data_IF_708479196270
#
_entry.id   IF_708479196270
#
_cell.length_a   1.000
_cell.length_b   1.000
_cell.length_c   1.000
_cell.angle_alpha   90.00
_cell.angle_beta   90.00
_cell.angle_gamma   90.00
#
_symmetry.space_group_name_H-M   'P 1'
#
loop_
_entity.id
_entity.type
_entity.pdbx_description
1 polymer ?
#
# COMPACT_ATOMS: atom_id res chain seq x y z
N UNK A 1 -3.37 29.03 -16.56
CA UNK A 1 -4.05 27.48 -15.69
C UNK A 1 -5.40 28.19 -15.99
N UNK A 2 -6.31 28.61 -16.95
CA UNK A 2 -7.47 28.45 -17.54
C UNK A 2 -7.71 27.80 -18.44
N UNK A 3 -7.06 27.40 -19.00
CA UNK A 3 -7.12 26.89 -20.52
C UNK A 3 -7.01 25.11 -20.61
N UNK A 4 -6.63 24.55 -19.72
CA UNK A 4 -6.81 22.79 -19.50
C UNK A 4 -7.83 22.10 -18.86
N UNK A 5 -8.48 23.38 -18.34
CA UNK A 5 -9.99 23.05 -17.96
C UNK A 5 -11.30 22.91 -18.90
N UNK A 6 -11.46 22.98 -20.39
CA UNK A 6 -12.11 23.16 -21.28
C UNK A 6 -11.91 22.13 -22.88
N UNK A 7 -11.63 21.11 -22.08
CA UNK A 7 -11.13 19.65 -22.90
C UNK A 7 -11.58 18.57 -22.59
N UNK A 8 -12.38 18.81 -21.15
CA UNK A 8 -12.29 17.23 -20.47
C UNK A 8 -14.18 17.21 -20.97
N UNK A 9 -15.01 17.77 -21.00
CA UNK A 9 -16.55 18.15 -21.17
C UNK A 9 -16.55 17.57 -22.42
N UNK A 10 -15.94 17.19 -23.75
CA UNK A 10 -16.27 16.65 -25.12
C UNK A 10 -16.42 15.36 -24.98
N UNK A 11 -16.56 14.43 -24.17
CA UNK A 11 -16.00 13.06 -24.06
C UNK A 11 -17.27 12.14 -23.65
N UNK A 12 -18.83 12.70 -23.35
CA UNK A 12 -19.49 12.36 -22.49
C UNK A 12 -20.46 12.00 -23.53
N UNK A 13 -20.66 11.12 -24.50
CA UNK A 13 -22.21 10.84 -25.19
C UNK A 13 -21.90 9.43 -26.14
N UNK A 14 -22.51 8.49 -25.39
CA UNK A 14 -23.02 7.29 -25.62
C UNK A 14 -22.05 6.23 -25.80
N UNK A 15 -21.63 5.60 -25.05
CA UNK A 15 -22.57 3.93 -24.80
C UNK A 15 -22.44 3.41 -23.35
N UNK A 16 -23.76 2.81 -23.06
CA UNK A 16 -24.14 2.38 -21.62
C UNK A 16 -23.64 0.44 -22.43
N UNK A 17 -22.51 -0.07 -22.42
CA UNK A 17 -22.04 -1.40 -22.79
C UNK A 17 -22.45 -1.79 -21.44
N UNK A 18 -22.80 -2.98 -21.14
CA UNK A 18 -23.53 -3.92 -20.53
C UNK A 18 -21.93 -4.51 -19.57
N UNK A 19 -22.14 -4.36 -18.42
CA UNK A 19 -20.40 -4.54 -17.74
C UNK A 19 -20.61 -6.14 -17.72
N UNK A 20 -19.86 -6.68 -18.16
CA UNK A 20 -19.45 -8.39 -18.08
C UNK A 20 -19.79 -8.54 -16.00
N UNK A 21 -20.65 -9.70 -15.63
CA UNK A 21 -20.15 -9.99 -14.44
C UNK A 21 -19.12 -10.32 -13.30
N UNK A 22 -19.19 -9.31 -12.57
CA UNK A 22 -18.27 -9.60 -11.99
C UNK A 22 -17.51 -11.17 -11.42
N UNK A 23 -16.71 -11.69 -12.09
CA UNK A 23 -15.60 -12.85 -11.85
C UNK A 23 -16.09 -13.33 -10.59
N UNK A 24 -16.64 -14.11 -10.42
CA UNK A 24 -16.55 -15.51 -9.42
C UNK A 24 -15.46 -15.55 -8.77
N UNK A 25 -15.08 -15.37 -7.42
CA UNK A 25 -13.67 -15.54 -6.58
C UNK A 25 -12.82 -16.84 -6.98
N UNK A 26 -12.35 -17.53 -8.04
CA UNK A 26 -11.55 -19.05 -8.10
C UNK A 26 -11.43 -19.47 -6.55
N UNK A 27 -11.63 -20.11 -5.66
CA UNK A 27 -10.85 -20.59 -5.08
C UNK A 27 -9.36 -20.77 -5.01
N UNK A 28 -8.97 -20.00 -4.57
CA UNK A 28 -7.35 -20.28 -4.14
C UNK A 28 -6.39 -21.38 -3.96
N UNK A 29 -6.25 -21.81 -4.36
CA UNK A 29 -4.60 -23.27 -4.02
C UNK A 29 -4.03 -22.64 -2.55
N UNK A 30 -4.43 -23.55 -1.34
CA UNK A 30 -3.42 -23.44 -0.55
C UNK A 30 -2.04 -23.45 -0.77
N UNK A 31 -1.44 -22.83 -0.54
CA UNK A 31 0.48 -22.80 -0.48
C UNK A 31 0.58 -24.49 0.28
N UNK A 32 1.83 -24.99 -0.36
CA UNK A 32 2.02 -26.28 0.69
C UNK A 32 3.05 -26.05 1.78
N UNK A 33 3.44 -26.81 2.39
CA UNK A 33 3.90 -26.51 3.93
C UNK A 33 5.39 -26.40 3.42
N UNK A 34 5.63 -26.72 2.45
CA UNK A 34 7.65 -26.23 1.97
C UNK A 34 7.16 -24.65 1.79
N UNK A 35 6.48 -24.54 0.85
CA UNK A 35 6.32 -22.98 0.67
C UNK A 35 5.84 -21.70 1.97
N UNK A 36 4.99 -22.85 2.75
CA UNK A 36 4.79 -21.89 4.02
C UNK A 36 5.81 -21.74 4.76
N UNK A 37 6.59 -22.58 5.23
CA UNK A 37 7.45 -22.86 6.08
C UNK A 37 8.71 -21.81 5.63
N UNK A 38 9.06 -21.57 4.35
CA UNK A 38 9.97 -20.69 3.81
C UNK A 38 9.86 -19.57 3.77
N UNK A 39 8.43 -18.89 3.51
CA UNK A 39 7.92 -17.77 3.36
C UNK A 39 7.67 -17.09 4.50
N UNK A 40 7.08 -17.95 5.58
CA UNK A 40 7.38 -17.93 7.15
C UNK A 40 8.51 -17.49 7.47
N UNK A 41 9.68 -18.32 7.60
CA UNK A 41 10.94 -18.19 7.82
C UNK A 41 11.73 -16.78 7.16
N UNK A 42 11.54 -16.22 6.32
CA UNK A 42 11.61 -15.36 5.45
C UNK A 42 11.21 -13.92 5.87
N UNK A 43 9.61 -13.88 5.96
CA UNK A 43 9.03 -13.43 6.42
C UNK A 43 8.97 -12.44 7.91
N UNK A 44 9.51 -13.37 8.45
CA UNK A 44 9.88 -13.21 10.47
C UNK A 44 10.83 -12.60 10.94
N UNK A 45 11.33 -12.75 10.08
CA UNK A 45 12.89 -12.01 10.01
C UNK A 45 12.93 -10.71 9.64
N UNK A 46 11.89 -9.82 9.19
CA UNK A 46 11.85 -8.46 9.06
C UNK A 46 10.41 -7.73 9.54
N UNK A 47 9.61 -8.91 9.22
CA UNK A 47 7.98 -7.97 9.28
C UNK A 47 7.67 -8.43 10.34
N UNK A 48 7.48 -7.82 11.65
CA UNK A 48 6.79 -7.77 13.15
C UNK A 48 5.56 -7.52 12.82
N UNK A 49 5.16 -7.39 11.88
CA UNK A 49 3.59 -7.29 11.63
C UNK A 49 3.04 -8.69 11.59
N UNK A 50 3.36 -9.41 11.03
CA UNK A 50 3.24 -10.95 10.47
C UNK A 50 3.54 -11.77 12.22
N UNK A 51 4.81 -11.34 12.76
CA UNK A 51 4.89 -11.82 13.84
C UNK A 51 4.06 -12.05 15.17
N UNK A 52 3.04 -10.93 15.14
CA UNK A 52 2.11 -10.76 15.79
C UNK A 52 0.84 -11.62 15.41
N UNK A 53 0.62 -11.93 14.18
CA UNK A 53 -0.27 -12.93 13.67
C UNK A 53 -0.50 -14.43 14.85
N UNK A 54 -1.68 -14.66 14.41
CA UNK A 54 -2.23 -16.13 15.04
C UNK A 54 -1.90 -17.09 14.13
N UNK A 55 -1.52 -18.58 14.59
CA UNK A 55 -1.63 -19.45 13.09
C UNK A 55 -2.35 -19.78 11.65
N UNK A 56 -3.69 -19.33 11.87
CA UNK A 56 -4.62 -19.28 11.40
C UNK A 56 -4.66 -17.80 10.03
N UNK A 57 -4.44 -17.47 10.55
CA UNK A 57 -4.14 -15.34 9.94
C UNK A 57 -2.31 -15.42 9.19
N UNK A 58 -1.14 -16.11 10.04
CA UNK A 58 -0.21 -16.28 9.19
C UNK A 58 -0.16 -17.06 8.13
N UNK A 59 -0.92 -18.43 7.69
CA UNK A 59 -1.58 -18.59 6.96
C UNK A 59 -1.89 -18.23 5.91
N UNK A 60 -2.85 -17.49 6.12
CA UNK A 60 -3.61 -16.90 5.22
C UNK A 60 -2.90 -15.55 4.70
N UNK A 61 -2.29 -15.25 5.71
CA UNK A 61 -0.57 -13.74 4.96
C UNK A 61 0.03 -14.67 3.94
N UNK A 62 0.64 -15.65 4.30
CA UNK A 62 1.81 -15.82 3.30
C UNK A 62 0.64 -17.35 2.46
N UNK A 63 -0.07 -17.18 2.07
CA UNK A 63 -1.11 -17.68 0.94
C UNK A 63 -1.22 -16.32 0.07
N UNK A 64 -2.11 -15.52 0.62
CA UNK A 64 -1.78 -14.11 -0.11
C UNK A 64 -0.37 -13.99 -0.51
N UNK A 65 0.56 -13.58 -0.09
CA UNK A 65 1.90 -13.37 -0.23
C UNK A 65 2.24 -13.95 -1.94
N UNK A 66 2.45 -15.16 -1.69
CA UNK A 66 2.43 -16.36 -2.66
C UNK A 66 2.02 -16.25 -3.73
N UNK A 67 0.73 -15.90 -3.82
CA UNK A 67 -0.29 -15.12 -5.11
C UNK A 67 -0.30 -14.29 -5.32
N UNK A 68 -0.34 -13.06 -4.69
CA UNK A 68 0.42 -12.04 -4.95
C UNK A 68 1.87 -11.83 -6.22
N UNK A 69 2.60 -12.27 -5.41
CA UNK A 69 4.47 -12.48 -5.57
C UNK A 69 4.06 -13.73 -7.38
N UNK A 70 3.61 -14.58 -7.05
CA UNK A 70 3.38 -15.15 -8.03
C UNK A 70 2.70 -14.60 -9.39
N UNK A 71 1.89 -13.03 -9.48
CA UNK A 71 1.32 -12.53 -10.27
C UNK A 71 2.53 -10.95 -10.50
N UNK A 72 2.89 -11.08 -10.21
CA UNK A 72 4.33 -9.99 -10.72
C UNK A 72 5.66 -10.42 -11.40
N UNK A 73 5.92 -10.24 -12.13
CA UNK A 73 7.25 -9.46 -12.47
C UNK A 73 8.23 -8.96 -11.95
N UNK A 74 9.12 -9.47 -11.13
CA UNK A 74 10.08 -8.66 -10.34
C UNK A 74 11.53 -8.45 -11.29
N UNK A 75 11.91 -7.01 -11.48
CA UNK A 75 13.14 -6.42 -11.90
C UNK A 75 14.25 -6.12 -11.33
N UNK A 76 15.31 -6.39 -11.62
CA UNK A 76 16.47 -5.88 -10.22
C UNK A 76 17.52 -5.11 -11.02
N UNK A 77 17.91 -3.77 -10.67
CA UNK A 77 18.88 -3.47 -11.05
C UNK A 77 19.84 -2.67 -10.07
N UNK A 78 21.03 -2.70 -10.48
CA UNK A 78 22.27 -2.73 -9.68
C UNK A 78 22.49 -3.38 -8.30
N UNK A 79 21.54 -4.57 -8.30
CA UNK A 79 21.69 -6.08 -7.20
C UNK A 79 21.37 -7.19 -7.53
N UNK A 80 21.43 -7.88 -6.80
CA UNK A 80 21.87 -9.57 -7.14
C UNK A 80 20.15 -10.02 -6.63
N UNK A 81 19.83 -10.91 -8.00
CA UNK A 81 18.52 -11.60 -7.63
C UNK A 81 18.55 -12.61 -6.79
N UNK A 82 17.34 -12.61 -5.33
CA UNK A 82 17.61 -13.22 -4.43
C UNK A 82 16.19 -13.72 -4.23
N UNK A 83 16.09 -14.77 -3.35
CA UNK A 83 14.77 -15.59 -3.62
C UNK A 83 14.05 -14.44 -2.46
N UNK A 84 14.33 -14.09 -1.07
CA UNK A 84 13.77 -12.84 -0.04
C UNK A 84 13.26 -11.58 -0.44
N UNK A 85 13.79 -10.91 -1.60
CA UNK A 85 13.78 -10.26 -1.92
C UNK A 85 12.08 -9.90 -2.47
N UNK A 86 11.74 -10.36 -3.58
CA UNK A 86 10.08 -10.79 -3.90
C UNK A 86 9.43 -11.62 -2.61
N UNK A 87 9.59 -11.94 -1.56
CA UNK A 87 8.67 -12.35 -0.89
C UNK A 87 8.72 -11.36 -0.05
N UNK A 88 9.80 -10.18 0.63
CA UNK A 88 9.29 -9.45 1.86
C UNK A 88 8.47 -8.48 0.65
N UNK A 89 9.11 -8.04 -0.22
CA UNK A 89 8.09 -6.74 -1.31
C UNK A 89 6.71 -7.25 -1.54
N UNK A 90 6.62 -8.64 -1.65
CA UNK A 90 4.90 -9.05 -1.83
C UNK A 90 4.68 -9.23 -0.60
N UNK A 91 5.24 -9.43 0.82
CA UNK A 91 4.73 -9.28 1.86
C UNK A 91 3.95 -8.25 2.69
N UNK A 92 4.80 -6.59 2.16
CA UNK A 92 4.36 -5.58 2.20
C UNK A 92 3.04 -4.92 1.65
N UNK A 93 2.80 -5.53 0.22
CA UNK A 93 1.77 -5.07 0.01
C UNK A 93 0.35 -5.70 0.57
N UNK A 94 1.07 -7.27 0.79
CA UNK A 94 -0.15 -7.91 1.63
C UNK A 94 -0.20 -7.46 2.92
N UNK A 95 0.44 -7.08 3.94
CA UNK A 95 0.58 -6.26 4.72
C UNK A 95 -0.67 -4.88 4.88
N UNK A 96 -0.05 -3.96 3.72
CA UNK A 96 -1.06 -2.73 3.65
C UNK A 96 -2.65 -3.66 3.03
N UNK A 97 -2.61 -4.50 2.20
CA UNK A 97 -3.78 -4.71 2.13
C UNK A 97 -4.68 -6.58 2.88
N UNK A 98 -3.97 -6.64 3.79
CA UNK A 98 -4.64 -7.82 5.08
C UNK A 98 -5.75 -7.76 5.01
N UNK A 99 -6.47 -6.56 5.46
CA UNK A 99 -8.15 -6.36 5.79
C UNK A 99 -9.05 -6.80 4.51
N UNK A 100 -8.42 -6.51 3.49
CA UNK A 100 -9.19 -6.01 1.87
C UNK A 100 -9.25 -8.17 1.42
N UNK A 101 -10.72 -7.65 0.48
CA UNK A 101 -10.65 -8.79 -0.31
C UNK A 101 -9.73 -8.57 -1.48
N UNK A 102 -9.84 -7.49 -2.09
CA UNK A 102 -9.28 -7.07 -3.43
C UNK A 102 -7.60 -6.68 -3.11
N UNK A 103 -6.22 -7.63 -2.64
CA UNK A 103 -5.16 -7.46 -2.33
C UNK A 103 -4.00 -7.96 -3.33
N UNK A 104 -4.70 -7.84 -4.53
CA UNK A 104 -3.76 -8.37 -5.96
C UNK A 104 -3.19 -7.11 -6.08
N UNK A 105 -3.77 -6.33 -6.45
CA UNK A 105 -3.23 -4.71 -7.40
C UNK A 105 -2.60 -5.05 -8.76
N UNK A 106 -4.19 -5.45 -9.31
CA UNK A 106 -3.84 -6.29 -10.52
C UNK A 106 -3.34 -5.57 -12.15
N UNK A 107 -3.46 -4.19 -11.43
CA UNK A 107 -3.08 -3.34 -12.58
C UNK A 107 -1.38 -2.85 -12.55
N UNK A 108 -0.70 -3.53 -11.60
CA UNK A 108 0.41 -3.26 -11.43
C UNK A 108 1.23 -4.80 -11.16
N UNK A 109 1.62 -4.98 -12.70
CA UNK A 109 2.36 -6.45 -12.51
C UNK A 109 4.06 -6.25 -12.73
N UNK A 110 4.97 -5.19 -13.02
CA UNK A 110 6.07 -4.75 -12.96
C UNK A 110 6.26 -3.95 -11.50
N UNK A 111 7.36 -4.49 -10.51
CA UNK A 111 8.00 -4.51 -9.65
C UNK A 111 9.42 -3.89 -9.93
N UNK A 112 10.02 -2.56 -9.88
CA UNK A 112 11.13 -2.95 -10.17
C UNK A 112 12.15 -2.70 -7.96
N UNK A 113 12.94 -3.16 -8.45
CA UNK A 113 13.73 -3.33 -7.05
C UNK A 113 15.19 -2.40 -7.50
N UNK A 114 15.64 -1.57 -7.30
CA UNK A 114 16.77 -0.45 -6.86
C UNK A 114 17.60 -0.93 -6.31
N UNK A 115 19.01 -0.87 -6.31
CA UNK A 115 19.61 -1.22 -5.18
C UNK A 115 19.59 -0.07 -3.49
N UNK A 116 20.11 1.11 -4.34
CA UNK A 116 19.97 2.04 -3.61
C UNK A 116 18.66 3.61 -4.03
N UNK A 117 18.97 4.49 -3.33
CA UNK A 117 18.02 6.19 -4.05
C UNK A 117 19.08 6.22 -5.72
N UNK A 118 18.20 6.62 -6.43
CA UNK A 118 18.12 6.96 -7.73
C UNK A 118 17.72 8.00 -7.83
N UNK A 119 17.93 8.53 -9.34
CA UNK A 119 17.60 9.50 -9.99
C UNK A 119 16.32 9.27 -11.44
N UNK A 120 15.68 10.08 -11.52
CA UNK A 120 15.05 10.35 -12.48
C UNK A 120 15.67 10.73 -13.99
N UNK A 121 15.40 10.52 -15.15
CA UNK A 121 16.03 11.09 -16.60
C UNK A 121 15.26 12.84 -16.47
N UNK A 122 15.41 13.61 -15.36
CA UNK A 122 15.13 14.96 -15.48
C UNK A 122 15.37 15.52 -14.31
N UNK A 123 15.30 14.85 -13.36
CA UNK A 123 14.88 15.35 -11.88
C UNK A 123 16.27 15.18 -11.16
N UNK A 124 16.35 16.30 -10.19
CA UNK A 124 17.80 16.76 -9.64
C UNK A 124 17.36 16.43 -8.04
N UNK A 125 16.28 15.85 -7.85
CA UNK A 125 16.09 15.18 -6.49
C UNK A 125 16.68 13.45 -6.34
N UNK A 126 16.63 13.03 -5.75
CA UNK A 126 16.90 11.38 -5.14
C UNK A 126 15.55 10.41 -5.10
N UNK A 127 15.26 10.02 -5.25
CA UNK A 127 13.64 8.84 -5.17
C UNK A 127 14.45 7.70 -4.36
N UNK A 128 13.58 7.34 -3.65
CA UNK A 128 14.00 6.21 -2.37
C UNK A 128 12.51 5.14 -3.21
N UNK A 129 11.98 5.76 -3.72
CA UNK A 129 10.58 4.63 -4.08
C UNK A 129 9.57 5.81 -5.10
N UNK A 130 9.05 4.93 -6.06
CA UNK A 130 7.77 6.14 -6.52
C UNK A 130 6.73 4.78 -7.25
N UNK A 131 5.45 5.07 -7.54
CA UNK A 131 4.55 4.76 -8.30
C UNK A 131 4.52 5.33 -10.10
N UNK A 132 4.19 4.29 -10.92
CA UNK A 132 4.17 5.17 -12.06
C UNK A 132 3.49 4.07 -12.63
N UNK A 133 2.23 4.34 -13.75
CA UNK A 133 1.75 3.20 -14.95
C UNK A 133 2.36 1.90 -15.44
N UNK A 134 4.00 2.36 -15.55
CA UNK A 134 4.60 1.20 -15.95
C UNK A 134 4.83 0.63 -14.70
N UNK A 135 4.64 0.76 -13.58
CA UNK A 135 5.07 -0.30 -12.15
C UNK A 135 5.46 0.45 -10.91
N UNK A 136 5.76 -0.60 -9.81
CA UNK A 136 6.09 0.26 -8.36
C UNK A 136 7.61 -0.14 -8.70
N UNK A 137 8.30 1.24 -7.86
CA UNK A 137 9.55 1.38 -7.75
C UNK A 137 10.07 1.22 -6.24
N UNK A 138 11.04 0.76 -5.84
CA UNK A 138 11.68 0.80 -4.53
C UNK A 138 13.39 0.44 -4.81
N UNK A 139 13.47 1.19 -3.67
CA UNK A 139 15.01 1.34 -3.20
C UNK A 139 15.16 -0.03 -2.15
N UNK A 140 15.79 -1.18 -2.40
CA UNK A 140 15.64 -1.96 -1.35
C UNK A 140 16.73 -1.50 0.04
N UNK A 141 17.80 -0.73 -0.20
CA UNK A 141 18.74 -0.35 0.71
C UNK A 141 17.51 0.21 1.69
N UNK A 142 16.29 1.35 1.38
CA UNK A 142 15.25 1.88 1.99
C UNK A 142 13.97 1.00 2.31
N UNK A 143 14.18 0.03 1.87
CA UNK A 143 12.88 -0.92 2.25
C UNK A 143 13.76 -1.91 3.39
N UNK A 144 14.90 -2.04 3.29
CA UNK A 144 15.10 -2.70 5.07
C UNK A 144 15.45 -1.95 5.60
N UNK A 145 15.71 -0.70 5.16
CA UNK A 145 15.92 0.33 6.39
C UNK A 145 14.70 0.30 6.97
N UNK A 146 13.18 0.46 6.13
CA UNK A 146 12.09 0.47 6.77
C UNK A 146 11.46 -0.45 7.59
N UNK A 147 12.26 -1.69 7.79
CA UNK A 147 11.45 -2.35 8.54
C UNK A 147 12.81 -2.81 9.60
N UNK A 148 13.61 -1.79 9.85
CA UNK A 148 14.43 -2.26 10.89
C UNK A 148 14.52 -1.19 12.12
N UNK A 149 13.71 -0.19 11.47
CA UNK A 149 13.45 1.33 12.26
C UNK A 149 11.93 1.32 12.88
N UNK A 150 11.57 0.04 13.20
CA UNK A 150 10.10 0.45 13.52
C UNK A 150 9.27 1.58 14.34
N UNK A 151 10.07 2.71 14.38
CA UNK A 151 9.59 4.19 15.46
C UNK A 151 9.39 5.18 14.53
N UNK A 152 10.16 5.31 13.89
CA UNK A 152 10.18 6.81 13.18
C UNK A 152 9.39 7.22 11.78
N UNK A 153 8.43 6.06 12.08
CA UNK A 153 7.16 6.52 10.96
C UNK A 153 7.33 6.61 9.50
N UNK A 154 8.49 5.99 9.25
CA UNK A 154 9.40 5.71 7.95
C UNK A 154 9.34 4.44 7.33
N UNK A 155 8.67 4.10 6.08
CA UNK A 155 8.48 2.37 5.63
C UNK A 155 8.47 2.99 4.05
N UNK A 156 9.22 3.19 3.30
CA UNK A 156 9.20 3.29 1.64
C UNK A 156 8.24 1.94 1.23
N UNK A 157 7.97 0.22 1.54
CA UNK A 157 7.66 -0.05 1.65
C UNK A 157 6.06 -0.05 1.71
N UNK A 158 5.53 0.29 2.29
CA UNK A 158 4.55 0.79 3.04
C UNK A 158 4.08 1.98 2.10
N UNK A 159 4.82 2.96 1.95
CA UNK A 159 4.03 4.10 1.17
C UNK A 159 3.73 4.06 -0.25
N UNK A 160 4.72 3.38 -0.87
CA UNK A 160 4.55 3.25 -2.39
C UNK A 160 3.46 1.29 -2.36
N UNK A 161 3.29 1.04 -1.54
CA UNK A 161 2.33 -0.37 -1.78
C UNK A 161 1.04 0.72 -1.75
N UNK A 162 0.75 1.72 -0.35
CA UNK A 162 -0.32 2.19 -0.13
C UNK A 162 -0.68 3.30 -1.44
N UNK A 163 0.11 3.93 -2.51
CA UNK A 163 -0.39 4.85 -3.52
C UNK A 163 -0.36 3.91 -4.58
N UNK A 164 -0.04 2.65 -4.59
CA UNK A 164 0.12 1.27 -5.39
C UNK A 164 -1.81 0.95 -5.80
N UNK A 165 -2.19 0.87 -4.04
CA UNK A 165 -3.32 0.50 -3.88
C UNK A 165 -4.39 1.54 -4.12
N UNK A 166 -4.07 3.16 -3.75
CA UNK A 166 -5.03 3.80 -4.20
C UNK A 166 -5.18 3.82 -5.91
N UNK A 167 -3.73 3.87 -6.62
CA UNK A 167 -3.76 4.00 -8.17
C UNK A 167 -4.38 2.71 -8.77
N UNK A 168 -4.79 1.92 -8.09
CA UNK A 168 -5.49 0.71 -8.57
C UNK A 168 -6.58 1.00 -8.35
N UNK A 169 -7.45 1.23 -7.81
CA UNK A 169 -8.92 1.81 -7.12
C UNK A 169 -9.48 2.44 -7.79
N UNK A 170 -8.59 3.95 -8.62
CA UNK A 170 -9.15 4.73 -9.17
C UNK A 170 -8.65 5.34 -10.82
N UNK A 171 -7.57 5.35 -11.15
CA UNK A 171 -6.96 5.57 -12.16
C UNK A 171 -6.35 4.26 -13.16
N UNK A 172 -6.80 3.05 -12.48
CA UNK A 172 -6.84 2.04 -13.70
C UNK A 172 -8.34 1.80 -14.25
N UNK A 173 -8.32 0.94 -15.70
CA UNK A 173 -9.45 0.71 -16.08
C UNK A 173 -10.39 -0.19 -15.54
N UNK A 174 -9.48 -1.23 -14.32
CA UNK A 174 -9.75 -2.67 -13.93
C UNK A 174 -10.64 -2.37 -12.71
N UNK A 175 -10.07 -1.19 -11.80
CA UNK A 175 -10.28 -0.71 -10.30
C UNK A 175 -11.86 -1.04 -10.10
N UNK A 176 -12.24 -1.90 -9.34
CA UNK A 176 -13.43 -2.39 -9.10
C UNK A 176 -13.76 -2.58 -7.36
N UNK A 177 -12.78 -2.18 -6.74
CA UNK A 177 -13.42 -2.35 -5.07
C UNK A 177 -14.38 -0.93 -4.43
N UNK A 178 -15.73 -1.55 -5.02
CA UNK A 178 -16.76 -0.87 -4.86
C UNK A 178 -16.29 0.16 -3.13
N UNK A 179 -16.34 -1.31 -2.51
CA UNK A 179 -15.93 -0.57 -0.82
C UNK A 179 -15.25 -0.06 -0.33
N UNK A 180 -13.93 -0.49 -0.89
CA UNK A 180 -12.76 0.69 -0.50
C UNK A 180 -12.45 1.97 -1.20
N UNK A 181 -14.05 2.21 -2.38
CA UNK A 181 -13.47 3.11 -3.05
C UNK A 181 -14.21 4.15 -1.97
N UNK A 182 -16.09 3.51 -1.53
CA UNK A 182 -16.75 4.17 -0.79
C UNK A 182 -15.77 4.34 0.64
N UNK A 183 -15.39 3.93 1.04
CA UNK A 183 -14.39 4.07 2.27
C UNK A 183 -13.21 4.87 2.14
N UNK A 184 -12.57 5.33 1.35
CA UNK A 184 -12.04 5.77 1.02
C UNK A 184 -12.57 7.23 0.67
N UNK A 185 -13.46 7.33 -0.20
CA UNK A 185 -14.45 8.65 0.32
C UNK A 185 -14.34 9.39 1.03
N UNK A 186 -15.07 8.60 2.16
CA UNK A 186 -15.29 8.81 3.33
C UNK A 186 -13.91 9.13 4.41
N UNK A 187 -12.66 8.65 3.88
CA UNK A 187 -11.47 8.73 4.68
C UNK A 187 -11.25 10.32 4.20
N UNK A 188 -11.55 10.13 3.26
CA UNK A 188 -10.91 12.19 2.28
C UNK A 188 -11.64 12.83 3.00
N UNK A 189 -13.08 12.71 2.71
CA UNK A 189 -14.00 14.06 3.32
C UNK A 189 -13.73 13.97 4.77
N UNK A 190 -13.50 12.70 5.65
CA UNK A 190 -13.07 13.08 7.38
C UNK A 190 -11.98 13.69 7.53
N UNK A 191 -11.15 13.28 6.54
CA UNK A 191 -9.61 13.76 6.96
C UNK A 191 -9.20 15.33 6.35
N UNK A 192 -10.16 15.74 5.54
CA UNK A 192 -9.82 16.91 4.42
C UNK A 192 -9.58 18.09 6.07
N UNK A 193 -10.61 18.01 7.08
CA UNK A 193 -10.39 19.75 7.96
C UNK A 193 -9.17 19.25 8.39
N UNK A 194 -8.87 17.75 8.86
CA UNK A 194 -7.57 17.69 9.48
C UNK A 194 -6.18 18.36 8.92
N UNK A 195 -6.11 17.93 7.54
CA UNK A 195 -5.00 18.54 6.75
C UNK A 195 -5.53 20.30 6.14
N UNK A 196 -6.39 20.54 6.70
CA UNK A 196 -6.42 22.40 7.06
C UNK A 196 -5.90 22.74 8.28
N UNK A 197 -6.25 22.19 9.23
CA UNK A 197 -6.17 22.33 10.19
C UNK A 197 -4.45 22.68 11.40
N UNK A 198 -3.89 21.19 10.53
CA UNK A 198 -2.48 20.94 10.70
C UNK A 198 -1.63 22.17 9.48
N UNK A 199 -2.49 22.56 8.57
CA UNK A 199 -1.35 23.59 7.91
C UNK A 199 -1.56 25.22 8.29
N UNK A 200 -2.59 25.09 9.37
CA UNK A 200 -2.86 26.66 9.66
C UNK A 200 -1.81 26.09 11.35
N UNK A 201 -2.28 25.12 11.89
CA UNK A 201 -1.61 25.36 13.43
C UNK A 201 0.09 24.87 13.43
N UNK A 202 0.36 24.26 12.44
CA UNK A 202 1.70 23.68 11.71
C UNK A 202 2.09 22.83 13.22
N UNK A 203 1.32 22.37 13.53
CA UNK A 203 1.51 21.06 14.00
C UNK A 203 0.56 19.63 13.81
N UNK A 204 1.37 18.55 14.39
CA UNK A 204 0.81 17.12 13.94
C UNK A 204 1.49 15.98 14.19
N UNK A 205 1.33 15.10 14.20
CA UNK A 205 2.09 13.92 14.70
C UNK A 205 2.74 13.14 13.77
N UNK A 206 2.59 13.41 12.27
CA UNK A 206 2.77 13.26 10.86
C UNK A 206 3.71 13.79 10.43
N UNK A 207 4.91 13.19 9.39
CA UNK A 207 5.95 13.70 9.18
C UNK A 207 5.42 15.52 7.90
N UNK A 208 5.98 16.74 8.34
CA UNK A 208 5.62 17.78 7.13
C UNK A 208 5.20 17.20 6.03
N UNK A 209 6.10 16.35 5.52
CA UNK A 209 6.24 15.51 3.81
C UNK A 209 4.67 14.83 4.09
N UNK A 210 3.73 14.62 4.61
CA UNK A 210 2.30 14.22 4.43
C UNK A 210 1.81 15.21 3.95
N UNK A 211 1.66 16.46 4.47
CA UNK A 211 1.38 17.75 3.85
C UNK A 211 1.42 18.39 2.00
N UNK A 212 2.55 17.68 1.88
CA UNK A 212 2.60 18.17 0.20
C UNK A 212 1.22 17.84 -0.82
N UNK A 213 0.56 16.86 -0.37
CA UNK A 213 -0.29 16.68 -1.44
C UNK A 213 -0.93 15.40 -0.60
N UNK A 214 -2.36 15.28 -1.68
CA UNK A 214 -3.35 14.43 -0.75
C UNK A 214 -3.33 12.90 -0.74
N UNK A 215 -2.30 12.89 -1.52
CA UNK A 215 -1.42 11.05 -1.71
C UNK A 215 -0.79 11.11 -0.98
N UNK A 216 0.34 12.10 -0.50
CA UNK A 216 1.40 12.02 0.36
C UNK A 216 0.85 12.00 1.63
N UNK A 217 -0.48 12.35 1.93
CA UNK A 217 -1.22 12.53 3.32
C UNK A 217 -1.24 10.83 3.11
N UNK A 218 -1.97 10.26 2.68
CA UNK A 218 -2.47 8.69 2.57
C UNK A 218 -1.36 8.08 2.78
N UNK A 219 -0.20 8.24 1.94
CA UNK A 219 0.73 7.06 2.08
C UNK A 219 1.26 7.45 3.61
N UNK A 220 1.88 8.48 4.37
CA UNK A 220 2.27 8.88 5.65
C UNK A 220 1.59 8.20 6.02
N UNK A 221 -0.07 8.71 6.34
CA UNK A 221 -0.78 7.85 7.14
C UNK A 221 -0.70 6.59 7.58
N UNK A 222 -0.50 5.76 6.50
CA UNK A 222 -0.78 4.51 6.23
C UNK A 222 0.78 3.79 6.90
N UNK A 223 1.84 4.58 6.37
CA UNK A 223 3.15 4.59 7.12
C UNK A 223 3.08 4.35 8.62
N UNK A 224 2.40 5.56 9.39
CA UNK A 224 1.99 5.96 10.99
C UNK A 224 0.67 4.91 11.55
N UNK A 225 0.22 4.38 10.61
CA UNK A 225 -0.84 3.43 10.69
C UNK A 225 0.03 2.03 11.46
N UNK A 226 0.98 1.69 10.75
CA UNK A 226 1.78 0.61 10.60
C UNK A 226 2.93 0.28 11.62
N UNK A 227 3.47 1.42 11.57
CA UNK A 227 4.85 1.58 12.02
C UNK A 227 4.82 1.92 13.86
N UNK A 228 3.65 3.15 13.91
CA UNK A 228 3.04 3.05 15.39
C UNK A 228 1.68 3.66 15.67
N UNK A 229 0.44 2.53 15.34
CA UNK A 229 -0.53 2.18 15.33
C UNK A 229 -0.67 3.28 16.96
N UNK A 230 -0.52 2.70 18.05
CA UNK A 230 -0.52 3.67 19.20
C UNK A 230 -0.29 5.00 19.41
N UNK A 231 0.57 5.17 19.23
CA UNK A 231 1.10 6.60 18.81
C UNK A 231 0.48 7.31 17.62
N UNK A 232 -0.38 6.58 16.91
CA UNK A 232 -1.16 7.81 16.04
C UNK A 232 -2.70 7.52 16.40
N UNK A 233 -3.39 6.70 16.96
CA UNK A 233 -4.40 6.15 18.14
C UNK A 233 -4.02 7.69 18.95
N UNK A 234 -3.32 7.94 19.49
CA UNK A 234 -3.17 8.89 20.64
C UNK A 234 -3.25 10.14 20.48
N UNK A 235 -2.25 11.00 19.18
CA UNK A 235 -2.36 12.07 18.99
C UNK A 235 -3.18 12.66 17.87
N UNK A 236 -3.71 11.21 16.36
CA UNK A 236 -4.42 11.55 15.72
C UNK A 236 -6.10 10.70 15.43
N UNK A 237 -6.83 10.33 16.68
CA UNK A 237 -7.42 8.97 16.45
C UNK A 237 -8.32 9.44 15.61
N UNK A 238 -8.70 10.20 15.34
CA UNK A 238 -9.88 10.35 13.58
C UNK A 238 -9.22 9.79 13.06
N UNK A 239 -8.04 10.34 12.72
CA UNK A 239 -7.26 9.27 11.31
C UNK A 239 -6.90 8.41 11.77
N UNK A 240 -6.66 7.44 12.66
CA UNK A 240 -6.70 6.33 13.27
C UNK A 240 -8.20 5.42 12.11
N UNK A 241 -9.16 5.99 13.54
CA UNK A 241 -10.36 5.26 13.03
C UNK A 241 -10.78 5.29 11.75
N UNK A 242 -10.20 6.62 11.19
CA UNK A 242 -10.62 6.12 9.64
C UNK A 242 -9.49 5.27 8.55
N UNK A 243 -8.59 5.08 9.01
CA UNK A 243 -7.30 4.00 8.49
C UNK A 243 -8.54 2.81 8.76
N UNK A 244 -8.42 2.72 9.92
CA UNK A 244 -9.20 1.46 10.15
C UNK A 244 -10.52 0.94 9.06
N UNK A 245 -10.86 1.82 8.82
CA UNK A 245 -12.55 1.48 7.91
C UNK A 245 -11.83 1.33 6.66
N UNK A 246 -11.20 2.15 6.02
CA UNK A 246 -10.39 2.04 4.66
C UNK A 246 -9.51 0.70 4.20
N UNK A 247 -8.67 0.50 5.33
CA UNK A 247 -7.73 -0.70 5.62
C UNK A 247 -8.51 -1.97 6.05
N UNK A 248 -9.94 -1.76 6.64
CA UNK A 248 -10.17 -3.00 7.16
C UNK A 248 -9.34 -3.61 8.19
N UNK A 249 -8.81 -3.09 8.72
CA UNK A 249 -7.45 -3.15 9.98
C UNK A 249 -7.61 -2.61 11.16
N UNK A 250 -7.03 -3.19 12.00
CA UNK A 250 -6.99 -2.65 13.74
C UNK A 250 -5.36 -3.35 13.74
N UNK A 251 -3.92 -2.37 13.60
CA UNK A 251 -3.00 -2.86 13.68
C UNK A 251 -2.85 -2.96 15.44
N UNK A 252 -3.29 -2.67 16.27
CA UNK A 252 -3.42 -2.87 17.40
C UNK A 252 -3.93 -3.99 18.14
N UNK A 253 -5.22 -4.43 17.39
CA UNK A 253 -5.74 -6.06 18.05
C UNK A 253 -4.50 -7.30 17.12
N UNK A 254 -4.57 -8.12 17.79
CA UNK A 254 -3.82 -9.38 17.73
C UNK A 254 -4.11 -10.19 16.16
N UNK A 255 -5.58 -9.64 15.96
CA UNK A 255 -6.39 -10.25 14.64
C UNK A 255 -5.83 -9.65 13.50
N UNK A 256 -5.58 -8.46 13.52
CA UNK A 256 -5.14 -7.27 12.77
C UNK A 256 -6.34 -6.97 11.51
N UNK A 257 -7.43 -7.75 11.63
CA UNK A 257 -8.69 -7.65 10.69
C UNK A 257 -9.72 -7.17 11.50
N UNK A 258 -10.83 -6.29 11.37
CA UNK A 258 -12.03 -6.15 11.28
C UNK A 258 -12.96 -6.57 10.44
N UNK A 259 -13.56 -7.22 11.05
CA UNK A 259 -15.37 -8.39 10.92
C UNK A 259 -16.42 -7.34 10.86
#
# INVERSE_FOLDING_TARGET
MKTVLRKLNKLFSSAVDEMPPAATPVPQELVSEFVYNNYSFVISGYINYFNELDAEHKRRFVDRVHHYRMSKTFHYVGLEEKEEIPILVSASAVQVTFGLENYMMENFKDIHILADAYHMDSDKELYIGHVAPEGIYLSWKHFLYGYAVSNDNINVALHEMSHALLHNNFFAQYGNDKEFRLNYERFSTTTGPILADVITRRRSYLRSYAYSNIHEFWAVSVEAFFESPEGLKMNMPQLYEALCKVLNQDPISPNKIIH
#
